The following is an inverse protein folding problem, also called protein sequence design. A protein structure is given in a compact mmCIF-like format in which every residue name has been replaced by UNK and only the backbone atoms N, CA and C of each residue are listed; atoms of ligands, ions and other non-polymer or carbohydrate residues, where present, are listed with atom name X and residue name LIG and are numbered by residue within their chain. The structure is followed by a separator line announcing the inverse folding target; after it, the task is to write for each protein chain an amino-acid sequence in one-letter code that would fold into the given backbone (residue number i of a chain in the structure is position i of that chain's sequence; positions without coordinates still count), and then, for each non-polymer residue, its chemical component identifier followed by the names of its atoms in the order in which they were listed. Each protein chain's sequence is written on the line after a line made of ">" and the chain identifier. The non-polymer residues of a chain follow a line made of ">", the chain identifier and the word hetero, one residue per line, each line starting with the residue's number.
data_IF_861441751117
#
_entry.id   IF_861441751117
#
_cell.length_a   1.000
_cell.length_b   1.000
_cell.length_c   1.000
_cell.angle_alpha   90.00
_cell.angle_beta   90.00
_cell.angle_gamma   90.00
#
_symmetry.space_group_name_H-M   'P 1'
#
loop_
_entity.id
_entity.type
_entity.pdbx_description
1 polymer ?
#
# COMPACT_ATOMS: atom_id res chain seq x y z
N UNK A 1 -14.62 -15.30 -34.44
CA UNK A 1 -13.67 -15.64 -34.60
C UNK A 1 -12.96 -17.36 -34.88
N UNK A 2 -12.70 -17.14 -35.83
CA UNK A 2 -11.83 -18.26 -36.43
C UNK A 2 -11.09 -19.49 -35.71
N UNK A 3 -12.28 -20.79 -35.15
CA UNK A 3 -11.56 -21.91 -34.59
C UNK A 3 -10.45 -22.08 -35.97
N UNK A 4 -8.86 -22.73 -35.03
CA UNK A 4 -7.94 -22.98 -35.83
C UNK A 4 -8.59 -24.88 -35.80
N UNK A 5 -8.47 -25.53 -36.67
CA UNK A 5 -8.16 -27.08 -36.50
C UNK A 5 -7.03 -27.32 -36.49
N UNK A 6 -5.96 -27.58 -35.61
CA UNK A 6 -4.81 -28.14 -34.99
C UNK A 6 -4.58 -29.08 -35.08
N UNK A 7 -3.69 -30.24 -35.66
CA UNK A 7 -3.49 -31.49 -36.07
C UNK A 7 -1.97 -31.61 -35.23
N UNK A 8 -2.24 -32.83 -33.92
CA UNK A 8 -0.80 -32.83 -32.90
C UNK A 8 -0.69 -34.18 -32.37
N UNK A 9 0.44 -34.81 -32.46
CA UNK A 9 0.68 -35.73 -31.93
C UNK A 9 1.10 -35.74 -30.45
N UNK A 10 1.23 -36.87 -29.39
CA UNK A 10 1.06 -36.73 -27.93
C UNK A 10 1.44 -37.93 -27.83
N UNK A 11 2.63 -38.22 -27.12
CA UNK A 11 2.85 -39.33 -26.70
C UNK A 11 2.82 -40.99 -27.48
N UNK A 12 2.80 -40.70 -28.95
CA UNK A 12 2.22 -41.42 -30.09
C UNK A 12 0.46 -41.11 -30.36
N UNK A 13 -0.14 -40.73 -29.94
CA UNK A 13 -1.92 -40.03 -30.14
C UNK A 13 -1.58 -39.32 -30.90
N UNK A 14 -3.10 -39.04 -32.08
CA UNK A 14 -2.78 -37.73 -32.64
C UNK A 14 -4.29 -37.73 -32.45
N UNK A 15 -3.98 -36.05 -31.94
CA UNK A 15 -5.37 -35.45 -31.40
C UNK A 15 -5.62 -34.10 -32.12
N UNK A 16 -6.59 -33.92 -32.69
CA UNK A 16 -7.24 -32.58 -32.85
C UNK A 16 -7.99 -31.71 -32.25
N UNK A 17 -7.14 -30.46 -31.91
CA UNK A 17 -7.26 -28.97 -31.12
C UNK A 17 -7.79 -28.24 -31.78
N UNK A 18 -9.19 -27.82 -31.52
CA UNK A 18 -9.80 -26.47 -31.83
C UNK A 18 -9.64 -25.27 -30.74
N UNK A 19 -8.41 -24.63 -31.28
CA UNK A 19 -8.11 -23.30 -30.10
C UNK A 19 -8.46 -22.19 -31.44
N UNK A 20 -8.78 -20.85 -30.78
CA UNK A 20 -8.42 -18.94 -31.02
C UNK A 20 -6.57 -19.38 -31.61
N UNK A 21 -5.88 -20.18 -30.60
CA UNK A 21 -4.37 -19.52 -30.80
C UNK A 21 -3.82 -20.44 -31.97
N UNK A 22 -2.95 -19.34 -32.25
CA UNK A 22 -1.75 -19.80 -33.33
C UNK A 22 -1.01 -20.92 -33.06
N UNK A 23 -1.04 -22.05 -34.35
CA UNK A 23 -0.54 -23.43 -34.26
C UNK A 23 0.84 -23.87 -33.53
N UNK A 24 1.66 -22.79 -33.63
CA UNK A 24 3.19 -22.40 -32.68
C UNK A 24 2.98 -22.73 -31.66
N UNK A 25 2.20 -22.03 -30.60
CA UNK A 25 1.44 -22.16 -29.44
C UNK A 25 1.24 -23.33 -28.85
N UNK A 26 0.03 -23.93 -29.44
CA UNK A 26 -0.17 -25.06 -29.65
C UNK A 26 0.68 -26.56 -29.80
N UNK A 27 1.39 -26.64 -30.49
CA UNK A 27 2.20 -27.05 -30.75
C UNK A 27 3.46 -27.11 -29.50
N UNK A 28 3.56 -26.20 -29.10
CA UNK A 28 4.35 -25.85 -27.76
C UNK A 28 3.97 -26.12 -26.58
N UNK A 29 2.61 -26.04 -26.38
CA UNK A 29 1.80 -27.08 -25.56
C UNK A 29 1.97 -28.19 -25.61
N UNK A 30 1.19 -28.92 -26.30
CA UNK A 30 1.74 -30.07 -26.94
C UNK A 30 3.00 -31.12 -26.17
N UNK A 31 4.33 -29.72 -26.42
CA UNK A 31 5.49 -30.87 -26.24
C UNK A 31 5.93 -30.44 -24.79
N UNK A 32 5.31 -29.09 -23.95
CA UNK A 32 5.44 -29.28 -22.35
C UNK A 32 4.47 -30.20 -22.05
N UNK A 33 3.25 -30.46 -22.16
CA UNK A 33 2.58 -31.87 -21.38
C UNK A 33 3.35 -33.34 -21.93
N UNK A 34 3.79 -33.49 -23.36
CA UNK A 34 4.69 -34.35 -24.07
C UNK A 34 5.85 -35.03 -23.04
N UNK A 35 6.60 -33.80 -22.59
CA UNK A 35 7.71 -34.30 -21.82
C UNK A 35 7.56 -34.08 -20.68
N UNK A 36 6.40 -33.42 -19.76
CA UNK A 36 6.03 -33.95 -18.57
C UNK A 36 5.70 -35.14 -17.99
N UNK A 37 4.73 -35.49 -19.37
CA UNK A 37 3.98 -37.05 -19.29
C UNK A 37 5.34 -38.05 -19.28
N UNK A 38 6.61 -37.56 -20.32
CA UNK A 38 7.62 -38.39 -20.66
C UNK A 38 8.84 -38.71 -19.17
N UNK A 39 8.76 -37.42 -18.42
CA UNK A 39 9.49 -37.08 -17.50
C UNK A 39 8.99 -37.75 -15.99
N UNK A 40 7.61 -38.16 -15.86
CA UNK A 40 6.76 -38.82 -15.14
C UNK A 40 6.78 -40.41 -15.11
N UNK A 41 6.73 -40.56 -16.35
CA UNK A 41 7.16 -42.41 -16.56
C UNK A 41 8.26 -42.55 -16.01
N UNK A 42 9.78 -41.81 -16.77
CA UNK A 42 10.70 -42.32 -16.14
C UNK A 42 10.87 -41.95 -15.03
N UNK A 43 10.39 -41.48 -14.44
CA UNK A 43 10.77 -41.30 -12.54
C UNK A 43 9.62 -42.21 -12.06
N UNK A 44 8.32 -42.79 -12.58
CA UNK A 44 8.14 -43.85 -12.04
C UNK A 44 7.76 -44.92 -13.55
N UNK A 45 8.12 -46.36 -13.70
CA UNK A 45 8.39 -47.25 -14.99
C UNK A 45 7.06 -47.96 -14.60
N UNK A 46 6.11 -48.21 -13.89
CA UNK A 46 5.30 -48.84 -12.99
C UNK A 46 3.77 -48.18 -13.81
N UNK A 47 3.94 -47.00 -13.96
CA UNK A 47 2.95 -46.40 -14.07
C UNK A 47 2.81 -46.43 -15.52
N UNK A 48 0.84 -46.56 -16.50
CA UNK A 48 1.23 -46.55 -17.78
C UNK A 48 0.45 -45.06 -18.10
N UNK A 49 0.80 -45.25 -19.65
CA UNK A 49 0.67 -43.75 -20.33
C UNK A 49 -1.04 -43.07 -19.71
N UNK A 50 -2.15 -43.92 -20.39
CA UNK A 50 -3.03 -43.82 -19.40
C UNK A 50 -3.05 -42.65 -18.02
N UNK A 51 -2.66 -43.37 -16.80
CA UNK A 51 -2.47 -42.72 -15.63
C UNK A 51 -1.54 -41.72 -15.51
N UNK A 52 -0.44 -41.93 -16.03
CA UNK A 52 0.58 -40.91 -15.84
C UNK A 52 -0.28 -39.41 -16.85
N UNK A 53 -0.91 -39.28 -17.61
CA UNK A 53 -1.52 -38.38 -18.81
C UNK A 53 -2.52 -37.77 -17.16
N UNK A 54 -3.16 -38.63 -16.65
CA UNK A 54 -4.35 -38.14 -15.57
C UNK A 54 -3.69 -37.06 -14.74
N UNK A 55 -2.57 -37.82 -13.90
CA UNK A 55 -1.77 -37.35 -13.18
C UNK A 55 -1.39 -36.13 -13.61
N UNK A 56 -0.58 -35.97 -14.73
CA UNK A 56 -0.44 -34.41 -15.68
C UNK A 56 -1.65 -33.48 -15.95
N UNK A 57 -2.19 -34.15 -16.41
CA UNK A 57 -3.74 -33.48 -16.21
C UNK A 57 -4.26 -32.74 -15.01
N UNK A 58 -4.06 -33.28 -13.49
CA UNK A 58 -4.16 -33.13 -12.36
C UNK A 58 -3.56 -31.61 -11.70
N UNK A 59 -1.97 -32.22 -12.35
CA UNK A 59 -0.54 -30.99 -11.71
C UNK A 59 -1.22 -29.77 -12.38
N UNK A 60 -1.60 -30.08 -13.71
CA UNK A 60 -1.62 -28.36 -14.13
C UNK A 60 -2.78 -27.79 -14.05
N UNK A 61 -4.33 -28.20 -13.78
CA UNK A 61 -4.72 -27.90 -13.29
C UNK A 61 -5.14 -27.19 -12.21
N UNK A 62 -4.41 -28.04 -11.02
CA UNK A 62 -3.71 -27.08 -9.65
C UNK A 62 -2.78 -26.03 -10.01
N UNK A 63 -1.98 -25.86 -10.25
CA UNK A 63 -0.98 -24.99 -10.77
C UNK A 63 -1.78 -24.22 -11.24
N UNK A 64 -2.92 -24.03 -12.35
CA UNK A 64 -3.73 -22.95 -13.22
C UNK A 64 -4.37 -22.66 -12.13
N UNK A 65 -5.28 -22.91 -11.21
CA UNK A 65 -5.88 -22.98 -9.86
C UNK A 65 -4.68 -21.75 -9.23
N UNK A 66 -4.43 -22.56 -8.36
CA UNK A 66 -3.11 -21.68 -7.78
C UNK A 66 -2.62 -20.52 -8.74
N UNK A 67 -2.02 -20.37 -9.96
CA UNK A 67 -1.67 -19.29 -10.21
C UNK A 67 -2.94 -18.16 -10.79
N UNK A 68 -4.22 -18.81 -10.64
CA UNK A 68 -5.25 -17.63 -11.03
C UNK A 68 -5.42 -17.02 -9.26
N UNK A 69 -5.48 -17.77 -8.54
CA UNK A 69 -5.78 -17.57 -6.71
C UNK A 69 -4.85 -16.62 -6.64
N UNK A 70 -3.35 -16.93 -7.17
CA UNK A 70 -1.81 -15.64 -6.86
C UNK A 70 -2.36 -14.22 -8.01
N UNK A 71 -2.89 -14.58 -8.81
CA UNK A 71 -3.52 -13.77 -9.65
C UNK A 71 -4.32 -12.22 -9.12
N UNK A 72 -5.63 -13.27 -8.02
CA UNK A 72 -6.88 -12.29 -7.41
C UNK A 72 -5.97 -11.64 -6.63
N UNK A 73 -4.96 -12.92 -5.83
CA UNK A 73 -4.61 -11.64 -4.44
C UNK A 73 -3.77 -10.68 -4.61
N UNK A 74 -3.16 -10.73 -5.73
CA UNK A 74 -2.25 -9.47 -6.15
C UNK A 74 -3.01 -8.41 -6.87
N UNK A 75 -4.34 -8.41 -7.12
CA UNK A 75 -5.06 -7.45 -7.67
C UNK A 75 -5.99 -6.61 -6.63
N UNK A 76 -6.06 -7.53 -5.60
CA UNK A 76 -6.73 -7.53 -4.10
C UNK A 76 -5.60 -6.35 -3.79
N UNK A 77 -4.19 -6.70 -3.29
CA UNK A 77 -3.41 -5.85 -3.23
C UNK A 77 -3.35 -4.18 -3.41
N UNK A 78 -3.19 -4.74 -4.75
CA UNK A 78 -3.10 -3.43 -5.91
C UNK A 78 -4.32 -2.53 -5.72
N UNK A 79 -5.26 -3.25 -5.46
CA UNK A 79 -6.70 -2.51 -5.06
C UNK A 79 -6.61 -1.60 -3.65
N UNK A 80 -5.90 -2.40 -2.57
CA UNK A 80 -5.64 -2.05 -1.37
C UNK A 80 -4.62 -0.93 -1.23
N UNK A 81 -3.57 -1.14 -1.76
CA UNK A 81 -2.68 -0.28 -1.76
C UNK A 81 -3.32 1.15 -2.47
N UNK A 82 -4.28 1.06 -3.82
CA UNK A 82 -4.33 2.14 -4.34
C UNK A 82 -5.26 3.05 -3.46
N UNK A 83 -6.30 2.61 -2.59
CA UNK A 83 -7.48 3.08 -1.93
C UNK A 83 -6.27 3.37 -0.76
N UNK A 84 -5.42 3.12 0.09
CA UNK A 84 -4.51 3.66 1.19
C UNK A 84 -4.07 4.51 0.46
N UNK A 85 -3.50 4.70 -0.61
CA UNK A 85 -2.91 5.90 -1.11
C UNK A 85 -3.38 7.03 -0.84
N UNK A 86 -4.48 6.78 -1.59
CA UNK A 86 -5.90 7.66 -2.14
C UNK A 86 -6.13 8.67 -0.60
N UNK A 87 -6.67 7.18 0.68
CA UNK A 87 -6.57 7.75 1.99
C UNK A 87 -5.90 8.75 2.31
N UNK A 88 -4.17 8.78 2.32
CA UNK A 88 -3.13 9.30 3.08
C UNK A 88 -3.19 10.68 1.83
N UNK A 89 -3.74 11.00 0.65
CA UNK A 89 -3.23 11.89 -0.09
C UNK A 89 -4.68 12.77 0.86
N UNK A 90 -5.92 12.25 1.23
CA UNK A 90 -7.18 12.82 1.53
C UNK A 90 -6.41 13.80 3.05
N UNK A 91 -6.26 12.40 3.97
CA UNK A 91 -5.92 12.98 5.02
C UNK A 91 -4.50 13.96 5.46
N UNK A 92 -3.73 14.23 4.20
CA UNK A 92 -2.86 14.95 3.92
C UNK A 92 -3.52 16.22 3.34
N UNK A 93 -4.52 16.42 2.77
CA UNK A 93 -4.90 17.71 2.46
C UNK A 93 -6.14 18.31 3.29
N UNK A 94 -6.78 17.41 4.23
CA UNK A 94 -6.90 17.42 5.35
C UNK A 94 -6.54 18.54 6.27
N UNK A 95 -5.13 17.78 6.83
CA UNK A 95 -4.48 18.39 7.75
C UNK A 95 -3.77 19.60 7.13
N UNK A 96 -3.42 19.81 6.10
CA UNK A 96 -2.72 20.79 5.40
C UNK A 96 -3.84 22.07 5.52
N UNK A 97 -5.35 22.06 5.26
CA UNK A 97 -6.07 22.81 5.58
C UNK A 97 -6.53 23.29 6.89
N UNK A 98 -6.10 22.12 7.75
CA UNK A 98 -6.43 22.69 9.22
C UNK A 98 -5.46 23.35 9.37
N UNK A 99 -3.92 23.45 9.57
CA UNK A 99 -2.71 24.32 9.11
C UNK A 99 -2.94 25.55 8.91
N UNK A 100 -3.56 25.52 7.50
CA UNK A 100 -3.98 26.90 7.45
C UNK A 100 -4.68 27.41 8.22
N UNK A 101 -5.67 27.02 8.81
CA UNK A 101 -6.94 27.42 9.46
C UNK A 101 -6.35 28.07 11.06
N UNK A 102 -5.61 27.31 11.51
CA UNK A 102 -5.09 27.39 12.75
C UNK A 102 -3.54 28.27 12.58
N UNK A 103 -3.25 28.60 11.62
CA UNK A 103 -2.27 29.30 11.31
C UNK A 103 -2.72 31.34 10.94
N UNK A 104 -4.28 31.22 10.40
CA UNK A 104 -4.97 32.31 10.43
C UNK A 104 -5.30 32.76 12.00
N UNK A 105 -5.83 31.90 12.61
CA UNK A 105 -6.46 32.40 13.78
C UNK A 105 -5.03 32.68 14.63
N UNK A 106 -3.94 32.10 14.68
CA UNK A 106 -2.63 32.56 15.43
C UNK A 106 -2.70 34.13 14.77
N UNK A 107 -2.70 34.37 13.63
CA UNK A 107 -2.28 35.29 12.82
C UNK A 107 -3.23 36.75 13.40
N UNK A 108 -4.36 36.39 13.80
CA UNK A 108 -5.32 37.20 13.78
C UNK A 108 -5.54 37.15 15.39
N UNK A 109 -5.20 36.89 16.16
CA UNK A 109 -5.12 36.35 18.14
C UNK A 109 -3.53 37.45 18.40
N UNK A 110 -2.60 36.97 17.25
CA UNK A 110 -1.53 37.91 17.39
C UNK A 110 -1.65 39.37 17.31
N UNK A 111 -2.55 39.87 16.21
CA UNK A 111 -2.86 41.15 15.82
C UNK A 111 -3.68 42.03 16.94
N UNK A 112 -4.32 41.19 17.22
CA UNK A 112 -5.19 41.67 18.08
C UNK A 112 -4.58 42.04 19.69
N UNK A 113 -3.69 40.77 19.84
CA UNK A 113 -2.35 41.05 21.18
C UNK A 113 -1.67 42.22 21.27
N UNK A 114 -1.63 42.54 19.75
CA UNK A 114 -0.32 43.52 19.23
C UNK A 114 -0.76 44.60 19.01
N UNK A 115 -2.27 45.05 19.10
CA UNK A 115 -3.25 46.11 18.84
C UNK A 115 -2.98 46.91 20.10
N UNK A 116 -2.56 48.02 20.32
CA UNK A 116 -2.38 48.19 21.46
C UNK A 116 -3.84 49.05 22.04
N UNK A 117 -3.25 48.87 23.21
CA UNK A 117 -4.87 48.75 24.26
C UNK A 117 -5.46 50.60 24.23
N UNK A 118 -6.41 49.92 22.87
CA UNK A 118 -7.25 51.20 22.99
C UNK A 118 -7.77 51.97 24.61
N UNK A 119 -6.99 52.76 25.09
CA UNK A 119 -6.60 53.20 26.15
C UNK A 119 -8.11 53.64 26.49
N UNK A 120 -8.80 53.01 28.00
CA UNK A 120 -9.81 53.71 28.76
C UNK A 120 -8.90 54.10 29.61
N UNK A 121 -9.63 55.81 29.54
CA UNK A 121 -8.99 56.83 30.30
C UNK A 121 -9.35 56.32 32.32
N UNK A 122 -7.88 56.27 32.66
CA UNK A 122 -8.32 56.24 34.13
C UNK A 122 -9.19 57.29 34.27
N UNK A 123 -10.43 57.23 35.31
CA UNK A 123 -11.05 58.09 36.50
C UNK A 123 -11.08 57.03 37.77
N UNK A 124 -10.30 58.04 38.45
CA UNK A 124 -10.02 57.82 40.36
C UNK A 124 -10.99 58.50 40.58
N UNK A 125 -11.75 57.85 41.56
CA UNK A 125 -12.03 58.70 43.03
C UNK A 125 -11.36 58.03 44.43
N UNK A 126 -10.76 58.79 45.10
CA UNK A 126 -10.04 57.92 46.58
C UNK A 126 -11.43 58.11 47.40
N UNK A 127 -11.21 57.63 48.57
CA UNK A 127 -11.22 57.36 49.66
C UNK A 127 -11.71 56.04 50.39
N UNK A 128 -11.39 55.31 51.41
CA UNK A 128 -10.52 55.76 52.49
C UNK A 128 -10.64 55.01 53.47
N UNK A 129 -9.40 54.36 54.44
CA UNK A 129 -9.65 53.55 55.72
C UNK A 129 -10.07 52.22 56.03
N UNK A 130 -9.51 51.80 56.71
CA UNK A 130 -8.01 50.63 56.78
C UNK A 130 -8.88 49.21 57.55
N UNK A 131 -7.96 48.20 57.57
CA UNK A 131 -7.79 47.16 58.19
C UNK A 131 -7.01 45.91 57.82
N UNK A 132 -6.05 45.74 58.58
CA UNK A 132 -5.25 45.00 58.30
C UNK A 132 -5.46 43.45 59.01
N UNK A 133 -4.72 42.10 59.22
CA UNK A 133 -4.13 41.60 58.30
C UNK A 133 -4.04 39.86 58.38
N UNK A 134 -3.32 39.06 57.76
CA UNK A 134 -3.02 37.64 57.84
C UNK A 134 -1.96 37.22 56.75
N UNK A 135 -1.13 37.43 56.97
CA UNK A 135 -0.34 36.20 55.93
C UNK A 135 -0.22 35.02 56.31
N UNK A 136 1.14 33.75 56.33
CA UNK A 136 1.91 34.08 54.81
C UNK A 136 1.77 32.18 54.30
N UNK A 137 3.09 32.07 53.22
CA UNK A 137 3.00 30.81 52.51
C UNK A 137 3.47 30.92 51.09
N UNK A 138 4.33 31.66 50.59
CA UNK A 138 5.94 31.50 50.19
C UNK A 138 5.59 30.71 48.93
N UNK A 139 6.27 31.46 47.75
CA UNK A 139 7.00 30.60 47.00
C UNK A 139 6.33 29.02 46.60
N UNK A 140 6.78 29.10 45.07
CA UNK A 140 7.90 28.88 43.61
C UNK A 140 7.51 28.74 42.50
N UNK A 141 8.21 29.57 41.68
CA UNK A 141 8.99 29.17 40.23
C UNK A 141 7.85 29.21 39.32
N UNK A 142 7.75 29.78 38.76
CA UNK A 142 8.13 30.28 36.83
C UNK A 142 8.41 29.40 36.59
N UNK A 143 7.73 29.02 35.15
CA UNK A 143 8.68 27.57 34.44
C UNK A 143 7.69 28.07 33.07
N UNK A 144 8.54 28.13 31.70
CA UNK A 144 8.13 28.90 30.85
C UNK A 144 7.47 27.35 29.78
N UNK A 145 6.89 27.95 29.34
CA UNK A 145 6.72 26.31 28.31
C UNK A 145 7.61 25.82 27.06
N UNK A 146 8.50 24.78 27.14
CA UNK A 146 9.25 24.48 26.31
C UNK A 146 9.06 24.08 24.80
N UNK A 147 9.62 24.42 23.84
CA UNK A 147 9.17 24.19 22.18
C UNK A 147 8.43 22.78 22.16
N UNK A 148 7.60 22.64 21.49
CA UNK A 148 6.89 21.54 20.92
C UNK A 148 7.64 20.42 19.77
N UNK A 149 8.01 19.30 20.45
CA UNK A 149 8.96 17.90 19.93
C UNK A 149 7.82 17.77 18.67
N UNK A 150 8.15 17.57 17.23
CA UNK A 150 7.60 17.12 16.22
C UNK A 150 7.81 15.35 16.69
N UNK A 151 6.69 14.69 15.80
CA UNK A 151 6.55 13.64 16.12
C UNK A 151 7.64 12.81 15.41
N UNK A 152 8.29 12.13 16.06
CA UNK A 152 8.57 11.35 15.44
C UNK A 152 8.27 10.04 13.99
N UNK A 153 8.97 9.86 12.76
CA UNK A 153 9.19 8.98 11.65
C UNK A 153 8.96 7.67 12.04
N UNK A 154 8.09 6.70 11.96
CA UNK A 154 7.88 5.86 12.10
C UNK A 154 8.74 4.89 11.01
N UNK A 155 9.71 4.32 11.16
CA UNK A 155 10.59 3.67 10.24
C UNK A 155 9.78 2.69 9.59
N UNK A 156 9.59 2.66 8.37
CA UNK A 156 9.03 1.80 7.93
C UNK A 156 9.79 0.00 8.20
N UNK A 157 8.70 -0.64 8.02
CA UNK A 157 9.64 -2.38 8.53
C UNK A 157 10.93 -2.93 7.85
N UNK A 158 12.08 -2.51 7.92
CA UNK A 158 13.34 -3.17 6.84
C UNK A 158 12.73 -4.78 6.40
N UNK A 159 12.47 -4.51 5.10
CA UNK A 159 12.59 -6.08 4.39
C UNK A 159 11.90 -5.82 3.23
N UNK A 160 10.87 -5.14 3.28
CA UNK A 160 9.97 -5.03 1.73
C UNK A 160 10.89 -4.27 0.86
N UNK A 161 11.66 -4.52 -0.15
CA UNK A 161 11.78 -3.71 -1.17
C UNK A 161 10.51 -2.92 -1.52
N UNK A 162 10.38 -1.52 -1.65
CA UNK A 162 9.66 -0.98 -2.01
C UNK A 162 9.72 -1.04 -3.37
N UNK A 163 8.30 -1.51 -3.85
CA UNK A 163 8.29 -1.90 -4.96
C UNK A 163 8.21 -0.62 -6.16
N UNK A 164 8.46 0.18 -5.54
CA UNK A 164 8.72 1.88 -6.45
C UNK A 164 10.16 1.77 -6.92
N UNK A 165 11.35 0.87 -6.03
CA UNK A 165 12.59 0.97 -6.42
C UNK A 165 12.53 0.28 -7.51
N UNK A 166 12.19 -0.75 -7.98
CA UNK A 166 12.13 -1.98 -8.97
C UNK A 166 12.14 -0.50 -10.42
N UNK A 167 10.97 0.35 -10.24
CA UNK A 167 10.71 1.32 -11.30
C UNK A 167 11.70 2.22 -11.87
N UNK A 168 12.54 2.79 -11.01
CA UNK A 168 13.27 4.02 -10.68
C UNK A 168 14.70 3.13 -11.03
N UNK A 169 14.87 2.14 -10.84
CA UNK A 169 16.11 1.71 -11.20
C UNK A 169 16.65 1.25 -12.89
N UNK A 170 15.08 1.10 -13.46
CA UNK A 170 15.06 0.56 -15.10
C UNK A 170 15.29 2.14 -15.70
N UNK A 171 14.73 3.43 -14.73
CA UNK A 171 14.77 4.82 -15.33
C UNK A 171 16.22 5.40 -15.41
N UNK A 172 17.14 4.76 -14.95
CA UNK A 172 18.79 5.06 -14.48
C UNK A 172 19.54 4.21 -15.62
N UNK A 173 19.44 3.36 -16.04
CA UNK A 173 20.59 3.03 -17.16
C UNK A 173 19.51 3.17 -18.64
N UNK A 174 20.06 4.42 -19.02
CA UNK A 174 20.00 4.55 -20.37
C UNK A 174 21.12 5.47 -20.32
#
# INVERSE_FOLDING_TARGET
>A
MSKNRIKLNICGMDCVLSSEDGEAYARDMAKKVENFIGRLMEANPRISLSMAAVIAALNFCDAAQKASDSADNLRTQIKDYLEDSSHARMDADESRKEIERLKREIQTLRGRLNAPAAQEPIQRPAGGGPAAPVSPGVSTARSVPAPVEQPKAVKPPEGQQNFMDFFEKDLSEE
#
